data_IF_106885443194
#
_entry.id   IF_106885443194
#
_cell.length_a   1.000
_cell.length_b   1.000
_cell.length_c   1.000
_cell.angle_alpha   90.00
_cell.angle_beta   90.00
_cell.angle_gamma   90.00
#
_symmetry.space_group_name_H-M   'P 1'
#
loop_
_entity.id
_entity.type
_entity.pdbx_description
1 polymer ?
#
# COMPACT_ATOMS: atom_id res chain seq x y z
N UNK A 1 -24.19 -15.69 59.01
CA UNK A 1 -23.28 -15.13 57.78
C UNK A 1 -21.78 -15.43 57.36
N UNK A 2 -21.06 -16.09 57.78
CA UNK A 2 -19.80 -16.37 57.35
C UNK A 2 -20.29 -18.10 56.91
N UNK A 3 -20.83 -18.54 57.03
CA UNK A 3 -21.18 -19.59 56.29
C UNK A 3 -21.66 -19.93 54.58
N UNK A 4 -22.65 -18.73 54.40
CA UNK A 4 -23.20 -18.05 53.66
C UNK A 4 -22.19 -17.65 52.38
N UNK A 5 -21.16 -17.32 52.75
CA UNK A 5 -20.29 -16.41 52.27
C UNK A 5 -19.25 -17.48 51.15
N UNK A 6 -18.80 -18.84 52.33
CA UNK A 6 -18.14 -19.82 52.31
C UNK A 6 -19.16 -20.32 50.56
N UNK A 7 -20.04 -20.78 51.26
CA UNK A 7 -20.82 -21.69 50.34
C UNK A 7 -20.38 -20.77 48.58
N UNK A 8 -21.21 -19.38 48.82
CA UNK A 8 -21.03 -18.60 47.53
C UNK A 8 -19.31 -18.98 47.28
N UNK A 9 -18.49 -18.74 47.52
CA UNK A 9 -17.06 -18.67 47.20
C UNK A 9 -16.69 -19.72 46.38
N UNK A 10 -17.45 -21.00 47.20
CA UNK A 10 -17.74 -22.30 46.78
C UNK A 10 -17.99 -23.03 45.61
N UNK A 11 -19.28 -22.12 45.37
CA UNK A 11 -20.28 -22.46 44.13
C UNK A 11 -19.52 -21.15 43.24
N UNK A 12 -19.14 -20.31 43.21
CA UNK A 12 -18.02 -19.36 42.17
C UNK A 12 -17.22 -20.02 41.68
N UNK A 13 -16.37 -20.86 42.68
CA UNK A 13 -15.07 -21.80 42.07
C UNK A 13 -15.00 -22.40 41.59
N UNK A 14 -16.25 -23.47 41.68
CA UNK A 14 -16.77 -24.10 41.13
C UNK A 14 -16.71 -24.20 39.66
N UNK A 15 -18.29 -23.60 39.52
CA UNK A 15 -18.93 -23.07 38.05
C UNK A 15 -17.71 -22.43 37.48
N UNK A 16 -16.57 -21.52 37.88
CA UNK A 16 -15.33 -21.29 36.78
C UNK A 16 -14.44 -22.35 36.57
N UNK A 17 -14.26 -23.08 37.31
CA UNK A 17 -13.82 -24.59 37.30
C UNK A 17 -14.57 -25.06 35.79
N UNK A 18 -15.63 -25.01 35.77
CA UNK A 18 -16.54 -26.02 34.80
C UNK A 18 -16.59 -25.26 33.75
N UNK A 19 -16.30 -23.91 33.52
CA UNK A 19 -16.15 -23.14 32.58
C UNK A 19 -15.18 -23.71 31.71
N UNK A 20 -13.96 -23.54 32.78
CA UNK A 20 -12.53 -23.83 32.23
C UNK A 20 -12.48 -25.32 31.28
N UNK A 21 -13.34 -26.23 32.08
CA UNK A 21 -13.34 -27.85 31.41
C UNK A 21 -14.14 -27.92 30.38
N UNK A 22 -15.21 -26.81 29.97
CA UNK A 22 -15.69 -26.85 28.84
C UNK A 22 -14.99 -26.39 27.30
N UNK A 23 -13.95 -25.84 27.72
CA UNK A 23 -13.00 -25.16 27.05
C UNK A 23 -11.46 -25.85 26.64
N UNK A 24 -11.30 -27.19 26.14
CA UNK A 24 -9.94 -27.75 26.77
C UNK A 24 -8.82 -27.67 25.91
N UNK A 25 -9.15 -26.89 24.76
CA UNK A 25 -8.23 -26.13 24.07
C UNK A 25 -7.41 -25.39 24.75
N UNK A 26 -7.97 -24.43 25.55
CA UNK A 26 -7.11 -23.38 26.60
C UNK A 26 -6.88 -23.58 27.87
N UNK A 27 -7.21 -24.90 28.81
CA UNK A 27 -6.81 -24.87 29.99
C UNK A 27 -5.46 -24.96 30.75
N UNK A 28 -4.80 -25.72 29.46
CA UNK A 28 -3.46 -26.21 29.78
C UNK A 28 -2.37 -24.64 29.36
N UNK A 29 -2.82 -23.33 29.01
CA UNK A 29 -1.89 -22.66 28.64
C UNK A 29 -2.60 -20.95 29.41
N UNK A 30 -3.04 -21.15 30.11
CA UNK A 30 -3.36 -20.60 31.24
C UNK A 30 -2.78 -20.72 32.84
N UNK A 31 -1.58 -19.85 32.59
CA UNK A 31 -0.51 -19.59 34.10
C UNK A 31 -1.24 -18.61 34.91
N UNK A 32 -0.66 -18.65 35.92
CA UNK A 32 -0.84 -18.20 37.02
C UNK A 32 0.41 -16.86 36.90
N UNK A 33 0.22 -15.73 37.50
CA UNK A 33 1.13 -14.55 37.36
C UNK A 33 2.82 -15.05 38.01
N UNK A 34 2.85 -15.88 38.35
CA UNK A 34 3.80 -16.67 38.46
C UNK A 34 4.57 -17.90 37.86
N UNK A 35 3.56 -18.32 36.66
CA UNK A 35 4.32 -19.50 35.91
C UNK A 35 4.41 -21.10 36.21
N UNK A 36 4.01 -21.23 37.65
CA UNK A 36 3.92 -22.23 38.59
C UNK A 36 2.94 -22.89 38.57
N UNK A 37 2.03 -22.69 38.61
CA UNK A 37 0.50 -23.57 38.05
C UNK A 37 -0.56 -22.79 37.23
N UNK A 38 -1.10 -23.83 36.86
CA UNK A 38 -2.40 -23.37 35.35
C UNK A 38 -3.26 -22.81 36.19
N UNK A 39 -4.29 -21.87 35.86
CA UNK A 39 -5.36 -21.59 36.76
C UNK A 39 -6.95 -22.40 36.94
N UNK A 40 -6.47 -23.55 36.55
CA UNK A 40 -7.33 -24.85 36.45
C UNK A 40 -7.10 -25.29 37.99
N UNK A 41 -5.30 -26.06 38.27
CA UNK A 41 -4.91 -26.09 39.36
C UNK A 41 -5.10 -25.13 40.56
N UNK A 42 -4.83 -23.93 40.35
CA UNK A 42 -5.15 -23.41 41.10
C UNK A 42 -6.72 -22.97 41.92
N UNK A 43 -7.43 -23.29 40.84
CA UNK A 43 -8.71 -23.36 41.25
C UNK A 43 -9.13 -24.85 42.13
N UNK A 44 -9.16 -25.73 41.32
CA UNK A 44 -8.99 -27.17 42.29
C UNK A 44 -8.67 -26.80 43.58
N UNK A 45 -7.15 -26.16 43.99
CA UNK A 45 -6.58 -26.16 45.16
C UNK A 45 -7.44 -25.42 45.80
N UNK A 46 -8.16 -24.22 45.36
CA UNK A 46 -9.08 -23.31 46.24
C UNK A 46 -10.24 -23.69 46.93
N UNK A 47 -10.97 -24.83 45.82
CA UNK A 47 -12.46 -25.91 45.88
C UNK A 47 -11.72 -26.41 47.10
N UNK A 48 -10.34 -27.59 47.24
CA UNK A 48 -10.13 -28.32 48.15
C UNK A 48 -9.98 -27.64 49.29
N UNK A 49 -9.49 -26.24 49.25
CA UNK A 49 -9.47 -25.37 50.80
C UNK A 49 -10.49 -24.82 51.43
N UNK A 50 -11.30 -24.89 50.64
CA UNK A 50 -13.20 -24.17 51.17
C UNK A 50 -13.93 -25.34 51.02
N UNK A 51 -13.98 -27.00 50.82
CA UNK A 51 -14.14 -27.77 50.98
C UNK A 51 -13.82 -28.33 52.97
N UNK A 52 -12.64 -28.08 52.86
CA UNK A 52 -12.31 -28.07 54.60
C UNK A 52 -12.32 -27.24 55.39
N UNK A 53 -12.98 -26.08 55.13
CA UNK A 53 -13.21 -25.02 55.35
C UNK A 53 -14.60 -25.23 55.76
N UNK A 54 -15.58 -25.53 55.25
CA UNK A 54 -17.18 -26.22 55.48
C UNK A 54 -17.05 -27.50 56.44
N UNK A 55 -16.17 -28.48 56.16
CA UNK A 55 -16.50 -29.16 56.49
C UNK A 55 -15.57 -29.20 58.68
N UNK A 56 -14.91 -28.20 58.78
CA UNK A 56 -14.52 -27.42 59.86
C UNK A 56 -15.99 -26.80 60.46
N UNK A 57 -16.82 -26.00 59.83
CA UNK A 57 -17.71 -25.41 60.06
C UNK A 57 -18.71 -26.55 60.47
N UNK A 58 -19.21 -27.46 60.20
CA UNK A 58 -20.21 -28.64 60.47
C UNK A 58 -19.77 -29.48 61.28
N UNK A 59 -18.30 -29.87 61.91
CA UNK A 59 -17.79 -30.29 62.91
C UNK A 59 -17.74 -28.86 64.31
N UNK A 60 -18.16 -28.14 63.85
CA UNK A 60 -17.93 -27.03 64.41
C UNK A 60 -19.60 -27.09 64.98
N UNK A 61 -20.49 -27.75 64.78
CA UNK A 61 -21.94 -27.28 64.93
C UNK A 61 -22.05 -28.70 65.54
N UNK A 62 -21.54 -29.68 65.31
CA UNK A 62 -22.15 -31.04 66.08
C UNK A 62 -21.12 -30.76 67.49
N UNK A 63 -20.34 -29.95 67.86
CA UNK A 63 -20.08 -29.86 68.80
C UNK A 63 -21.01 -28.97 69.74
N UNK A 64 -21.34 -27.94 69.01
CA UNK A 64 -22.71 -26.80 69.68
C UNK A 64 -24.22 -27.96 69.87
N UNK A 65 -24.21 -28.52 68.45
CA UNK A 65 -25.25 -29.37 69.25
C UNK A 65 -25.10 -30.28 70.31
N UNK A 66 -24.22 -31.13 70.38
CA UNK A 66 -23.70 -32.02 71.60
C UNK A 66 -23.75 -31.38 73.03
N UNK A 67 -23.14 -29.62 73.01
CA UNK A 67 -23.62 -29.22 74.30
C UNK A 67 -25.08 -28.48 74.36
N UNK A 68 -25.92 -28.68 73.13
CA UNK A 68 -27.06 -28.12 73.57
C UNK A 68 -27.97 -28.90 74.15
N UNK A 69 -28.17 -30.43 74.74
CA UNK A 69 -28.38 -30.92 75.41
C UNK A 69 -28.12 -31.20 76.75
N UNK A 70 -26.89 -30.01 77.56
CA UNK A 70 -26.60 -29.80 78.57
C UNK A 70 -27.48 -29.10 79.55
N UNK A 71 -28.25 -29.08 80.18
CA UNK A 71 -29.58 -28.27 81.30
C UNK A 71 -28.85 -27.24 81.42
N UNK A 72 -30.12 -26.10 81.25
CA UNK A 72 -29.93 -25.08 82.42
C UNK A 72 -29.83 -25.19 83.66
N UNK A 73 -28.81 -25.19 83.98
CA UNK A 73 -28.49 -24.19 85.67
C UNK A 73 -28.20 -22.93 85.87
N UNK A 74 -29.29 -22.88 85.70
CA UNK A 74 -30.01 -21.24 86.22
C UNK A 74 -29.95 -21.60 88.21
N UNK A 75 -28.72 -21.30 88.25
CA UNK A 75 -28.76 -21.78 89.35
C UNK A 75 -28.83 -20.46 90.29
N UNK A 76 -30.05 -19.65 90.86
CA UNK A 76 -30.57 -18.92 91.32
C UNK A 76 -30.72 -20.32 92.63
N UNK A 77 -29.51 -19.70 93.37
CA UNK A 77 -29.77 -20.30 94.75
C UNK A 77 -30.62 -19.65 95.71
N UNK A 78 -32.08 -20.02 95.70
CA UNK A 78 -32.99 -20.16 96.90
C UNK A 78 -32.52 -20.38 98.39
N UNK A 79 -32.25 -19.08 99.05
CA UNK A 79 -32.33 -19.36 100.03
C UNK A 79 -33.28 -19.72 101.00
N UNK A 80 -33.19 -21.23 101.21
CA UNK A 80 -34.23 -21.59 102.11
C UNK A 80 -33.95 -21.45 103.21
N UNK A 81 -34.72 -19.95 103.51
CA UNK A 81 -34.56 -19.75 105.34
C UNK A 81 -35.21 -21.08 106.19
N UNK A 82 -34.26 -22.14 106.45
CA UNK A 82 -35.16 -22.98 107.61
C UNK A 82 -34.70 -22.04 108.66
N UNK A 83 -35.97 -21.96 109.83
CA UNK A 83 -36.03 -21.19 110.57
C UNK A 83 -34.96 -22.09 111.75
N UNK A 84 -33.56 -21.73 112.13
CA UNK A 84 -33.27 -21.88 113.03
C UNK A 84 -34.00 -21.86 114.72
N UNK A 85 -34.18 -23.21 114.86
CA UNK A 85 -34.53 -23.49 116.12
C UNK A 85 -33.69 -22.83 117.38
N UNK A 86 -34.51 -22.32 118.03
CA UNK A 86 -34.50 -21.85 119.52
C UNK A 86 -33.50 -23.05 120.63
N UNK A 87 -32.43 -22.47 120.82
CA UNK A 87 -31.44 -23.39 121.28
C UNK A 87 -30.16 -23.59 121.17
N UNK A 88 -29.99 -22.38 120.76
CA UNK A 88 -28.11 -22.63 120.57
C UNK A 88 -27.87 -20.74 120.46
N UNK A 89 -27.64 -20.59 121.89
CA UNK A 89 -26.79 -19.35 122.52
C UNK A 89 -25.20 -20.02 122.50
N UNK A 90 -25.06 -19.76 121.24
CA UNK A 90 -23.26 -20.24 120.88
C UNK A 90 -23.02 -18.57 120.86
N UNK A 91 -22.15 -18.66 122.28
CA UNK A 91 -21.84 -17.33 122.44
C UNK A 91 -21.17 -16.61 120.98
N UNK A 92 -21.70 -15.45 120.59
CA UNK A 92 -20.99 -15.35 119.21
C UNK A 92 -18.94 -14.65 119.56
N UNK A 93 -18.97 -15.67 118.47
CA UNK A 93 -17.09 -16.13 119.12
C UNK A 93 -16.61 -14.71 117.78
N UNK A 94 -16.41 -13.82 119.02
CA UNK A 94 -16.06 -11.92 118.61
C UNK A 94 -14.40 -12.63 117.75
N UNK A 95 -13.70 -13.53 118.14
CA UNK A 95 -12.31 -13.82 117.74
C UNK A 95 -12.47 -14.77 116.14
N UNK A 96 -13.93 -15.77 116.44
CA UNK A 96 -13.99 -16.13 114.42
C UNK A 96 -14.62 -15.20 114.16
N UNK A 97 -15.36 -13.93 114.48
CA UNK A 97 -15.69 -13.07 113.31
C UNK A 97 -14.74 -11.91 113.21
N UNK A 98 -13.90 -11.90 113.87
CA UNK A 98 -13.00 -10.97 113.60
C UNK A 98 -11.74 -11.76 112.69
N UNK A 99 -11.29 -12.58 112.58
CA UNK A 99 -10.67 -13.71 111.64
C UNK A 99 -11.19 -13.47 110.63
N UNK A 100 -12.47 -14.05 110.34
CA UNK A 100 -13.54 -13.41 108.96
C UNK A 100 -12.96 -12.02 108.66
N UNK A 101 -13.44 -11.38 109.54
CA UNK A 101 -13.02 -9.48 108.63
C UNK A 101 -11.47 -9.77 108.35
N UNK A 102 -10.81 -9.75 108.78
CA UNK A 102 -9.31 -9.93 108.95
C UNK A 102 -8.78 -10.59 107.18
N UNK A 103 -9.78 -11.71 107.02
CA UNK A 103 -9.74 -12.52 105.81
C UNK A 103 -10.25 -12.19 105.13
N UNK A 104 -11.89 -11.23 104.83
CA UNK A 104 -12.29 -10.97 103.92
C UNK A 104 -11.64 -9.29 103.18
N UNK A 105 -10.75 -8.26 104.72
CA UNK A 105 -10.30 -7.67 104.36
C UNK A 105 -9.39 -7.58 103.54
N UNK A 106 -8.30 -8.96 103.33
CA UNK A 106 -7.18 -9.53 102.81
C UNK A 106 -7.69 -10.01 101.24
N UNK A 107 -9.10 -10.74 100.99
CA UNK A 107 -9.21 -11.04 99.94
C UNK A 107 -10.20 -9.52 99.52
N UNK A 108 -10.16 -8.81 99.79
CA UNK A 108 -10.63 -7.37 99.04
C UNK A 108 -9.21 -7.02 98.55
N UNK A 109 -8.71 -6.80 99.43
CA UNK A 109 -7.52 -6.05 98.71
C UNK A 109 -6.42 -7.07 97.70
N UNK A 110 -6.34 -8.26 97.47
CA UNK A 110 -5.99 -9.24 96.61
C UNK A 110 -7.08 -9.16 95.12
N UNK A 111 -8.43 -9.04 95.56
CA UNK A 111 -9.15 -8.85 94.32
C UNK A 111 -8.71 -7.27 93.61
N UNK A 112 -9.03 -5.85 94.68
CA UNK A 112 -8.53 -5.01 94.14
C UNK A 112 -7.03 -4.96 93.67
N UNK A 113 -6.37 -5.79 94.01
CA UNK A 113 -4.91 -5.78 93.38
C UNK A 113 -4.90 -6.41 91.58
N UNK A 114 -5.79 -7.28 91.76
CA UNK A 114 -6.23 -7.80 89.92
C UNK A 114 -6.55 -7.01 89.29
N UNK A 115 -7.63 -6.53 89.97
CA UNK A 115 -8.62 -5.35 89.13
C UNK A 115 -7.54 -4.23 88.97
N UNK A 116 -6.62 -4.17 89.20
CA UNK A 116 -5.30 -2.72 89.10
C UNK A 116 -4.74 -3.90 87.89
N UNK A 117 -4.53 -4.62 88.18
CA UNK A 117 -3.30 -5.60 87.49
C UNK A 117 -4.22 -5.90 85.84
N UNK A 118 -5.70 -6.62 86.21
CA UNK A 118 -6.60 -6.25 84.63
C UNK A 118 -6.55 -5.20 84.04
N UNK A 119 -6.42 -3.75 84.65
CA UNK A 119 -6.76 -2.53 84.23
C UNK A 119 -5.92 -2.01 83.77
N UNK A 120 -4.90 -2.28 83.85
CA UNK A 120 -3.10 -2.12 83.41
C UNK A 120 -3.13 -3.06 82.42
N UNK A 121 -3.38 -4.14 81.92
CA UNK A 121 -2.73 -4.84 81.11
C UNK A 121 -4.07 -5.03 79.72
N UNK A 122 -4.60 -4.92 80.00
CA UNK A 122 -5.90 -4.39 79.32
C UNK A 122 -5.90 -2.95 78.82
N UNK A 123 -5.62 -1.96 79.52
CA UNK A 123 -4.88 -0.85 78.84
C UNK A 123 -3.65 -0.88 78.23
N UNK A 124 -2.81 -0.94 78.10
CA UNK A 124 -1.40 -1.47 77.57
C UNK A 124 -2.28 -2.55 76.14
N UNK A 125 -3.12 -3.68 76.33
CA UNK A 125 -3.49 -4.15 74.94
C UNK A 125 -4.23 -3.13 74.09
N UNK A 126 -5.31 -2.37 74.50
CA UNK A 126 -5.55 -1.28 73.80
C UNK A 126 -5.20 -0.74 73.34
N UNK A 127 -3.83 -0.08 73.80
CA UNK A 127 -2.63 1.15 73.27
C UNK A 127 -2.24 0.15 72.44
N UNK A 128 -1.47 -1.05 72.64
CA UNK A 128 -1.24 -1.67 71.36
C UNK A 128 -1.76 -1.88 69.77
N UNK A 129 -3.60 -2.56 70.55
CA UNK A 129 -4.66 -2.70 69.27
C UNK A 129 -4.57 -1.08 68.74
N UNK A 130 -4.69 -0.02 69.02
CA UNK A 130 -4.92 1.36 68.63
C UNK A 130 -3.86 1.94 67.93
N UNK A 131 -2.75 1.34 68.49
CA UNK A 131 -1.26 1.51 67.41
C UNK A 131 -1.76 0.86 66.39
N UNK A 132 -2.02 -0.62 66.22
CA UNK A 132 -1.44 -1.52 65.26
C UNK A 132 -2.72 -0.99 64.04
N UNK A 133 -3.81 -0.87 64.76
CA UNK A 133 -5.33 0.04 63.36
C UNK A 133 -4.68 1.12 62.86
N UNK A 134 -3.80 2.04 63.99
CA UNK A 134 -3.30 2.92 63.08
C UNK A 134 -2.11 2.77 62.10
N UNK A 135 -1.25 1.89 62.44
CA UNK A 135 -0.49 1.46 61.19
C UNK A 135 -0.84 1.28 59.95
N UNK A 136 -1.69 0.30 60.29
CA UNK A 136 -2.76 -0.73 59.30
C UNK A 136 -3.23 0.62 58.74
N UNK A 137 -4.28 1.64 58.93
CA UNK A 137 -4.66 2.64 58.08
C UNK A 137 -3.77 3.51 57.19
N UNK A 138 -2.57 3.74 57.98
CA UNK A 138 -1.72 4.53 57.08
C UNK A 138 -0.88 3.64 55.82
N UNK A 139 -0.48 2.12 56.10
CA UNK A 139 -0.11 1.40 55.23
C UNK A 139 -1.39 1.27 54.01
N UNK A 140 -2.65 1.21 53.58
CA UNK A 140 -3.64 1.49 53.40
C UNK A 140 -3.64 2.04 52.65
N UNK A 141 -3.34 3.36 53.11
CA UNK A 141 -3.66 4.97 52.57
C UNK A 141 -2.80 5.20 51.80
N UNK A 142 -1.26 4.59 52.48
CA UNK A 142 -0.41 4.71 51.36
C UNK A 142 -0.18 3.79 50.09
N UNK A 143 -0.75 2.40 49.95
CA UNK A 143 -0.93 1.46 49.45
C UNK A 143 -1.74 1.82 48.57
N UNK A 144 -3.21 2.70 48.86
CA UNK A 144 -4.29 3.02 47.42
C UNK A 144 -3.04 4.64 46.66
N UNK A 145 -2.81 4.87 47.76
CA UNK A 145 -2.02 6.11 46.78
C UNK A 145 -0.94 5.70 46.20
N UNK A 146 -0.09 5.09 46.38
CA UNK A 146 0.89 4.00 45.59
C UNK A 146 0.24 3.73 44.10
N UNK A 147 -0.80 2.92 44.28
CA UNK A 147 -1.82 2.12 43.10
C UNK A 147 -2.37 3.04 42.52
N UNK A 148 -3.07 4.60 42.91
CA UNK A 148 -3.79 5.09 42.50
C UNK A 148 -2.33 6.08 41.24
N UNK A 149 -1.38 6.46 41.78
CA UNK A 149 -0.48 6.59 40.95
C UNK A 149 -0.15 6.20 39.89
N UNK A 150 0.36 4.59 40.18
CA UNK A 150 0.69 3.27 39.29
C UNK A 150 0.18 3.73 38.10
N UNK A 151 -1.84 3.76 38.34
CA UNK A 151 -3.35 3.67 37.66
C UNK A 151 -2.81 4.84 36.27
N UNK A 152 -2.51 6.25 37.15
CA UNK A 152 -2.28 7.32 36.23
C UNK A 152 -1.41 7.46 35.43
N UNK A 153 -0.11 6.64 35.67
CA UNK A 153 1.13 6.52 34.86
C UNK A 153 1.00 5.69 33.88
N UNK A 154 0.31 4.71 33.97
CA UNK A 154 -0.07 3.59 33.15
C UNK A 154 -1.32 4.63 31.73
N UNK A 155 -2.19 4.96 32.43
CA UNK A 155 -2.72 5.63 31.29
C UNK A 155 -2.27 6.40 30.88
N UNK A 156 -1.16 7.59 31.15
CA UNK A 156 -0.77 8.38 30.22
C UNK A 156 0.41 8.09 29.42
N UNK A 157 1.06 6.87 29.62
CA UNK A 157 1.48 5.72 29.03
C UNK A 157 1.00 5.56 28.08
N UNK A 158 -0.54 4.59 28.12
CA UNK A 158 -1.25 4.35 27.18
C UNK A 158 -1.97 5.40 26.04
N UNK A 159 -2.23 6.76 26.72
CA UNK A 159 -1.94 7.77 25.88
C UNK A 159 -1.45 8.24 24.92
N UNK A 160 0.03 8.38 25.73
CA UNK A 160 1.27 8.63 24.69
C UNK A 160 1.51 7.39 23.87
N UNK A 161 1.27 6.36 23.68
CA UNK A 161 1.80 5.54 23.01
C UNK A 161 0.39 5.43 22.17
N UNK A 162 -0.56 5.56 22.20
CA UNK A 162 -2.47 5.90 21.39
C UNK A 162 -1.89 7.13 20.22
N UNK A 163 -1.14 8.09 21.01
CA UNK A 163 -0.84 9.49 20.66
C UNK A 163 0.31 9.14 19.63
N UNK A 164 1.36 8.30 19.27
CA UNK A 164 2.36 8.16 18.90
C UNK A 164 1.93 7.18 17.43
N UNK A 165 0.93 6.15 17.82
CA UNK A 165 0.47 5.03 16.43
C UNK A 165 -0.38 5.83 15.88
N UNK A 166 -1.44 7.17 16.27
CA UNK A 166 -2.14 7.74 15.08
C UNK A 166 -0.87 8.53 14.35
N UNK A 167 -0.11 9.27 14.94
CA UNK A 167 0.55 10.27 14.37
C UNK A 167 1.48 9.15 13.34
N UNK A 168 2.08 8.03 13.45
CA UNK A 168 2.67 7.16 12.66
C UNK A 168 1.65 6.56 12.03
N UNK A 169 0.89 6.50 11.94
CA UNK A 169 -0.29 6.37 10.57
C UNK A 169 -0.21 7.34 10.24
N UNK A 170 -0.87 8.83 10.35
CA UNK A 170 -1.01 9.62 9.28
C UNK A 170 -0.02 9.78 9.14
N UNK A 171 1.26 9.84 9.12
CA UNK A 171 2.70 9.65 8.88
C UNK A 171 2.86 8.78 7.46
N UNK A 172 2.78 7.51 8.07
CA UNK A 172 2.51 6.63 6.77
C UNK A 172 2.05 6.78 5.61
N UNK A 173 0.12 6.91 5.76
CA UNK A 173 -0.90 7.44 5.17
C UNK A 173 -0.19 8.98 4.22
N UNK A 174 0.18 9.77 4.63
CA UNK A 174 0.94 11.20 3.74
C UNK A 174 2.35 10.27 2.96
N UNK A 175 3.06 9.88 3.40
CA UNK A 175 4.24 9.15 2.63
C UNK A 175 3.32 8.60 1.84
N UNK A 176 2.02 7.06 1.45
CA UNK A 176 2.26 6.53 0.85
C UNK A 176 1.17 7.16 -0.42
N UNK A 177 0.51 8.76 0.09
CA UNK A 177 -0.10 9.61 -0.93
C UNK A 177 0.67 10.21 -1.79
N UNK A 178 2.17 10.81 -1.18
CA UNK A 178 2.79 11.08 -1.79
C UNK A 178 3.64 10.58 -2.94
N UNK A 179 3.87 9.05 -2.45
CA UNK A 179 4.07 8.28 -3.68
C UNK A 179 3.39 7.64 -4.79
N UNK A 180 2.26 8.08 -4.73
CA UNK A 180 1.31 7.72 -5.53
C UNK A 180 1.09 8.85 -6.57
N UNK A 181 1.76 10.79 -5.69
CA UNK A 181 1.44 11.65 -6.37
C UNK A 181 2.95 11.74 -7.64
N UNK A 182 4.22 11.32 -6.66
CA UNK A 182 5.19 11.13 -7.61
C UNK A 182 5.24 10.05 -8.46
N UNK A 183 4.56 8.73 -9.05
CA UNK A 183 4.33 8.08 -9.64
C UNK A 183 3.18 8.47 -10.73
N UNK A 184 1.98 8.97 -10.81
CA UNK A 184 1.51 9.93 -11.32
C UNK A 184 2.24 11.11 -12.56
N UNK A 185 3.04 11.43 -11.69
CA UNK A 185 4.02 12.77 -12.21
C UNK A 185 5.04 11.94 -13.29
N UNK A 186 5.85 11.18 -12.63
CA UNK A 186 6.72 10.57 -13.65
C UNK A 186 5.71 9.50 -15.01
N UNK A 187 4.69 8.91 -14.80
CA UNK A 187 3.70 8.48 -15.40
C UNK A 187 3.70 9.37 -16.85
N UNK A 188 2.95 10.78 -16.33
CA UNK A 188 2.78 11.87 -16.87
C UNK A 188 3.91 12.54 -17.94
N UNK A 189 5.08 12.50 -17.26
CA UNK A 189 6.15 13.09 -17.61
C UNK A 189 6.77 11.95 -18.71
N UNK A 190 6.83 10.42 -18.52
CA UNK A 190 6.79 9.61 -19.98
C UNK A 190 6.37 9.95 -21.14
N UNK A 191 4.99 9.72 -20.60
CA UNK A 191 3.61 10.14 -22.03
C UNK A 191 4.06 11.50 -22.77
N UNK A 192 4.74 12.46 -22.18
CA UNK A 192 4.90 13.58 -23.09
C UNK A 192 6.37 13.44 -23.32
N UNK A 193 7.16 12.78 -23.10
CA UNK A 193 8.55 12.51 -23.72
C UNK A 193 8.46 11.51 -25.10
N UNK A 194 6.74 10.55 -24.61
CA UNK A 194 6.37 9.28 -25.81
C UNK A 194 5.81 9.90 -27.33
N UNK A 195 5.19 11.11 -26.55
CA UNK A 195 3.98 12.13 -27.67
C UNK A 195 5.04 12.88 -28.43
N UNK A 196 6.22 13.41 -27.90
CA UNK A 196 7.46 14.22 -28.93
C UNK A 196 8.43 13.15 -29.45
N UNK A 197 8.64 11.49 -28.88
CA UNK A 197 9.53 10.74 -29.37
C UNK A 197 8.37 10.57 -31.12
N UNK A 198 6.80 10.15 -30.57
CA UNK A 198 6.09 9.74 -31.81
C UNK A 198 5.63 11.15 -32.67
N UNK A 199 5.85 11.95 -32.63
CA UNK A 199 6.01 13.55 -33.32
C UNK A 199 7.29 13.77 -33.87
N UNK A 200 8.43 13.73 -33.56
CA UNK A 200 9.38 13.38 -34.57
C UNK A 200 9.73 12.47 -35.15
N UNK A 201 9.43 10.99 -35.00
CA UNK A 201 8.92 10.01 -35.70
C UNK A 201 8.16 10.28 -37.05
N UNK A 202 6.77 10.93 -36.51
CA UNK A 202 5.90 11.38 -37.57
C UNK A 202 6.62 12.05 -39.09
N UNK A 203 7.67 13.45 -37.94
CA UNK A 203 7.81 14.08 -39.38
C UNK A 203 9.18 13.55 -39.91
N UNK A 204 9.87 13.00 -39.52
CA UNK A 204 11.16 12.42 -39.96
C UNK A 204 10.62 10.66 -41.21
N UNK A 205 9.29 10.42 -40.96
CA UNK A 205 8.60 9.86 -41.83
C UNK A 205 8.26 10.73 -43.47
N UNK A 206 7.69 11.48 -42.93
CA UNK A 206 7.16 12.61 -43.80
C UNK A 206 8.18 13.36 -45.23
N UNK A 207 9.09 13.50 -43.89
CA UNK A 207 10.57 14.43 -44.50
C UNK A 207 11.01 13.23 -45.66
N UNK A 208 11.63 11.88 -45.31
CA UNK A 208 11.82 11.00 -45.80
C UNK A 208 10.94 10.49 -47.41
N UNK A 209 9.48 10.40 -47.44
CA UNK A 209 8.92 10.58 -47.93
C UNK A 209 8.99 11.65 -49.12
N UNK A 210 9.23 12.73 -48.56
CA UNK A 210 9.40 14.07 -49.59
C UNK A 210 10.70 13.77 -50.52
N UNK A 211 11.32 13.91 -49.61
CA UNK A 211 12.78 13.21 -50.27
C UNK A 211 12.76 12.07 -51.00
N UNK A 212 12.33 11.35 -50.86
CA UNK A 212 12.32 9.86 -52.06
C UNK A 212 11.35 10.45 -53.39
N UNK A 213 10.38 11.12 -52.62
CA UNK A 213 9.58 11.76 -53.90
C UNK A 213 9.98 12.56 -55.03
N UNK A 214 11.07 13.91 -54.47
CA UNK A 214 12.01 14.80 -55.25
C UNK A 214 12.75 13.48 -55.67
N UNK A 215 13.30 12.76 -55.16
CA UNK A 215 14.08 11.97 -55.97
C UNK A 215 14.09 10.76 -56.97
N UNK A 216 12.68 10.62 -57.63
CA UNK A 216 11.65 9.93 -57.86
C UNK A 216 11.72 10.93 -59.20
N UNK A 217 11.41 11.68 -58.87
CA UNK A 217 10.81 13.06 -59.66
C UNK A 217 12.44 13.39 -60.24
N UNK A 218 13.81 13.24 -60.08
CA UNK A 218 14.62 13.94 -60.52
C UNK A 218 15.24 12.98 -61.59
N UNK A 219 15.29 11.42 -60.65
CA UNK A 219 15.54 10.05 -61.80
C UNK A 219 14.56 10.31 -63.13
N UNK A 220 13.19 10.36 -63.03
CA UNK A 220 12.35 10.99 -64.13
C UNK A 220 13.28 12.03 -64.83
N UNK A 221 13.29 12.80 -64.47
CA UNK A 221 13.80 14.05 -65.52
C UNK A 221 15.27 13.61 -65.79
N UNK A 222 15.95 13.08 -65.09
CA UNK A 222 17.33 12.43 -65.57
C UNK A 222 17.31 11.67 -66.59
N UNK A 223 16.00 10.38 -66.72
CA UNK A 223 15.37 9.66 -67.86
C UNK A 223 15.49 10.37 -69.14
N UNK A 224 14.58 11.11 -68.76
CA UNK A 224 13.67 12.10 -70.26
C UNK A 224 15.15 13.34 -70.76
N UNK A 225 16.05 13.60 -70.41
CA UNK A 225 16.86 13.91 -70.44
C UNK A 225 18.08 13.29 -71.64
N UNK A 226 18.31 12.40 -71.02
CA UNK A 226 19.12 10.70 -71.52
C UNK A 226 17.92 10.41 -72.97
N UNK A 227 17.16 10.48 -72.51
CA UNK A 227 16.12 10.08 -73.65
C UNK A 227 15.90 10.98 -75.21
N UNK A 228 15.88 12.26 -74.67
CA UNK A 228 16.45 13.69 -75.75
C UNK A 228 17.70 13.43 -76.43
N UNK A 229 18.33 13.40 -75.03
CA UNK A 229 19.97 13.50 -75.60
C UNK A 229 19.97 12.61 -76.78
N UNK A 230 19.64 11.23 -76.82
CA UNK A 230 19.71 10.03 -77.90
C UNK A 230 18.54 10.69 -78.91
N UNK A 231 17.93 10.78 -79.01
CA UNK A 231 17.10 11.26 -80.39
C UNK A 231 17.59 13.03 -81.20
N UNK A 232 18.52 13.92 -80.00
CA UNK A 232 18.95 14.78 -80.55
C UNK A 232 20.14 14.32 -81.66
N UNK A 233 20.96 13.20 -80.69
CA UNK A 233 21.76 12.53 -81.84
C UNK A 233 21.68 11.94 -83.06
N UNK A 234 21.14 11.19 -83.16
CA UNK A 234 20.25 10.99 -84.29
C UNK A 234 19.98 11.86 -84.82
N UNK A 235 19.14 12.61 -84.82
CA UNK A 235 18.28 13.56 -85.36
C UNK A 235 20.29 14.55 -86.44
N UNK A 236 20.85 14.42 -85.41
CA UNK A 236 22.30 15.12 -85.91
C UNK A 236 22.75 14.21 -86.86
N UNK A 237 22.78 12.76 -86.65
CA UNK A 237 23.46 11.56 -87.45
C UNK A 237 22.95 11.81 -88.95
N UNK A 238 21.23 12.22 -88.92
CA UNK A 238 20.02 12.47 -90.13
C UNK A 238 20.59 13.61 -90.73
N UNK A 239 20.61 14.54 -90.36
CA UNK A 239 21.46 15.69 -90.66
C UNK A 239 22.47 15.95 -92.21
N UNK A 240 23.59 15.46 -91.07
CA UNK A 240 24.44 15.15 -91.61
C UNK A 240 24.80 14.42 -93.21
N UNK A 241 24.14 12.98 -92.82
CA UNK A 241 23.51 12.20 -94.14
C UNK A 241 22.94 12.79 -95.09
N UNK A 242 22.37 13.50 -94.50
CA UNK A 242 21.66 14.82 -95.78
C UNK A 242 22.02 15.54 -96.07
N UNK A 243 22.89 16.44 -95.34
CA UNK A 243 23.72 17.14 -95.80
C UNK A 243 24.99 16.66 -97.24
N UNK A 244 25.42 15.37 -96.67
CA UNK A 244 26.00 14.36 -97.49
C UNK A 244 25.72 14.29 -99.15
N UNK A 245 24.03 13.91 -98.78
CA UNK A 245 23.77 13.90 -99.97
C UNK A 245 23.37 15.25 -100.68
N UNK A 246 22.71 16.64 -100.17
CA UNK A 246 22.76 17.58 -100.78
C UNK A 246 24.01 17.98 -101.34
N UNK A 247 25.25 17.98 -100.97
CA UNK A 247 26.27 18.26 -101.03
C UNK A 247 26.64 17.48 -102.46
N UNK A 248 26.64 16.10 -102.32
CA UNK A 248 26.91 15.60 -103.81
C UNK A 248 26.00 15.67 -104.78
N UNK A 249 24.38 15.96 -104.71
CA UNK A 249 23.48 16.50 -105.51
C UNK A 249 23.98 17.67 -106.31
N UNK A 250 24.54 19.22 -105.44
CA UNK A 250 25.23 20.03 -105.64
C UNK A 250 26.29 19.81 -106.95
N UNK A 251 27.46 18.99 -106.23
CA UNK A 251 28.59 19.15 -107.36
C UNK A 251 28.25 18.23 -108.36
N UNK A 252 26.97 17.27 -108.72
CA UNK A 252 26.48 16.42 -110.10
C UNK A 252 25.98 18.12 -110.88
N UNK A 253 25.37 18.82 -110.16
CA UNK A 253 24.26 20.14 -110.96
C UNK A 253 25.71 21.08 -111.39
N UNK A 254 26.55 21.21 -110.78
CA UNK A 254 27.76 22.10 -110.73
C UNK A 254 28.89 21.56 -112.09
N UNK A 255 28.86 20.07 -111.91
CA UNK A 255 29.46 19.38 -112.83
C UNK A 255 28.75 19.34 -114.48
N UNK A 256 27.00 19.00 -114.26
CA UNK A 256 26.70 19.19 -115.58
C UNK A 256 26.38 20.65 -115.98
N UNK A 257 26.49 21.56 -115.33
CA UNK A 257 26.99 22.80 -116.09
C UNK A 257 28.22 23.17 -116.17
N UNK A 258 29.40 22.85 -115.83
CA UNK A 258 30.63 22.27 -116.52
C UNK A 258 30.59 22.24 -117.88
N UNK A 259 30.37 21.05 -118.03
CA UNK A 259 30.02 20.41 -118.85
C UNK A 259 28.89 20.69 -120.37
N UNK A 260 27.89 21.33 -119.97
CA UNK A 260 26.97 21.88 -120.86
C UNK A 260 28.41 23.26 -121.41
N UNK A 261 28.77 23.91 -120.52
CA UNK A 261 29.23 25.10 -120.83
C UNK A 261 30.55 24.79 -121.75
N UNK A 262 30.87 23.66 -121.64
CA UNK A 262 32.49 22.83 -122.52
C UNK A 262 31.45 22.26 -123.78
N UNK A 263 30.47 22.00 -123.85
CA UNK A 263 29.91 21.40 -124.94
C UNK A 263 29.65 22.38 -125.74
N UNK A 264 28.89 23.52 -125.04
CA UNK A 264 28.91 25.06 -125.91
C UNK A 264 29.71 25.62 -126.62
N UNK A 265 31.26 25.39 -126.05
CA UNK A 265 32.18 25.83 -126.17
C UNK A 265 32.72 25.14 -127.91
N UNK A 266 32.87 23.75 -127.66
CA UNK A 266 33.34 22.62 -128.64
C UNK A 266 31.95 22.90 -130.00
N UNK A 267 30.81 23.24 -129.54
CA UNK A 267 29.57 23.68 -130.78
C UNK A 267 30.00 24.28 -131.40
N UNK A 268 30.29 25.86 -130.65
CA UNK A 268 30.39 26.82 -131.64
C UNK A 268 31.97 26.99 -131.87
N UNK A 269 32.97 26.27 -131.34
CA UNK A 269 34.58 25.82 -132.01
C UNK A 269 34.29 25.21 -133.08
N UNK A 270 32.98 24.20 -133.45
CA UNK A 270 33.32 22.93 -134.94
C UNK A 270 32.34 24.01 -135.40
N UNK A 271 31.31 24.90 -134.96
CA UNK A 271 30.81 25.57 -136.08
C UNK A 271 31.56 26.69 -137.05
N UNK A 272 32.83 27.53 -135.94
CA UNK A 272 33.67 28.06 -136.77
C UNK A 272 34.38 27.53 -137.27
N UNK A 273 35.37 26.14 -137.22
CA UNK A 273 35.86 25.15 -138.06
C UNK A 273 35.27 25.16 -139.36
N UNK A 274 33.88 25.01 -139.48
CA UNK A 274 33.19 24.75 -140.58
C UNK A 274 33.06 25.65 -141.18
N UNK A 275 33.40 27.03 -140.74
CA UNK A 275 32.97 28.43 -141.35
C UNK A 275 34.40 28.26 -142.14
N UNK A 276 35.68 28.35 -141.34
CA UNK A 276 36.88 28.93 -141.99
C UNK A 276 37.58 27.64 -142.82
N UNK A 277 36.78 26.44 -142.92
CA UNK A 277 37.43 25.32 -144.13
C UNK A 277 36.01 25.59 -145.16
N UNK A 278 35.10 26.23 -144.83
CA UNK A 278 34.05 26.51 -146.71
C UNK A 278 33.02 25.40 -146.44
N UNK A 279 33.02 24.50 -145.58
CA UNK A 279 32.09 22.93 -145.54
C UNK A 279 30.68 23.65 -144.94
N UNK A 280 29.78 23.38 -146.43
CA UNK A 280 28.39 24.04 -146.20
C UNK A 280 27.43 22.98 -145.56
N UNK A 281 27.31 22.67 -144.27
CA UNK A 281 26.42 21.78 -143.50
C UNK A 281 24.95 21.95 -144.20
N UNK A 282 24.54 21.86 -145.37
CA UNK A 282 22.60 21.32 -145.65
C UNK A 282 22.53 22.56 -146.54
N UNK A 283 22.70 22.76 -147.73
CA UNK A 283 21.53 23.62 -148.67
C UNK A 283 20.56 22.37 -149.07
N UNK A 284 19.88 22.88 -148.22
CA UNK A 284 18.25 21.92 -148.64
C UNK A 284 17.37 23.21 -148.89
N UNK A 285 17.11 23.48 -150.13
CA UNK A 285 15.75 23.97 -150.81
C UNK A 285 15.07 25.28 -149.94
N UNK A 286 14.81 25.96 -149.94
CA UNK A 286 13.93 27.00 -149.46
C UNK A 286 12.81 26.80 -150.99
N UNK A 287 11.26 26.52 -150.14
CA UNK A 287 9.79 26.52 -150.64
C UNK A 287 8.77 27.38 -150.13
N UNK A 288 8.73 28.04 -150.68
CA UNK A 288 8.13 29.53 -150.68
C UNK A 288 6.22 29.09 -151.28
N UNK A 289 5.51 29.75 -150.09
CA UNK A 289 4.10 30.00 -150.08
C UNK A 289 3.46 29.04 -149.06
N UNK A 290 2.38 29.48 -148.68
CA UNK A 290 1.37 30.44 -148.68
C UNK A 290 0.64 30.62 -147.16
N UNK A 291 0.29 31.82 -147.00
CA UNK A 291 -0.69 32.08 -145.99
C UNK A 291 -2.01 31.31 -146.03
N UNK A 292 -2.61 31.49 -144.54
CA UNK A 292 -3.92 31.52 -144.08
C UNK A 292 -3.94 31.81 -142.41
N UNK A 293 -4.44 32.92 -142.11
CA UNK A 293 -4.87 33.05 -140.90
C UNK A 293 -5.67 32.23 -139.93
N UNK A 294 -5.98 32.03 -138.97
CA UNK A 294 -6.77 31.71 -137.69
C UNK A 294 -6.75 31.14 -136.44
N UNK A 295 -6.26 32.24 -135.27
CA UNK A 295 -7.50 32.44 -134.41
C UNK A 295 -7.69 31.56 -133.22
N UNK A 296 -7.31 32.09 -132.31
CA UNK A 296 -8.02 31.50 -130.66
C UNK A 296 -8.19 30.20 -130.46
N UNK A 297 -7.44 29.94 -128.99
CA UNK A 297 -7.96 30.32 -127.85
C UNK A 297 -8.36 28.75 -126.78
N UNK A 298 -7.49 28.12 -126.22
CA UNK A 298 -8.20 27.49 -125.09
C UNK A 298 -8.84 26.24 -124.89
N UNK A 299 -7.76 25.32 -124.12
CA UNK A 299 -8.48 24.32 -123.11
C UNK A 299 -7.21 24.58 -122.08
N UNK A 300 -7.02 24.70 -121.10
CA UNK A 300 -7.97 23.87 -119.55
C UNK A 300 -8.18 22.13 -119.71
N UNK A 301 -7.33 22.05 -119.01
CA UNK A 301 -7.44 20.29 -118.27
C UNK A 301 -6.16 20.30 -117.09
#
# INVERSE_FOLDING_TARGET
FKKHLVLKFFHNANARLQILNSNPANSDQLWDETGSYTIGQLLEKKIRYLQRISRCFEASRSEEESLADGGSYSGTVTLSFEPWGSGFEELFDMERYERYCKEQRFLTRQFNNLNRLRDLTHHDFIEAFQFEVAKNKLVDEWERSRQALQLKENKDRCEALRRDTVNREVALQTAVQAGVLIDEFYSWQLDQIQQTIDEWMSRFEREKDELDGRLQKARAKKNHWNDLKAEVAQRTLEIQRLQEVENAHLERIKHREVCLKSATKIQAWWRGVIVRRGIVLGARKRKKKQSKKNKHKKSKG
#
